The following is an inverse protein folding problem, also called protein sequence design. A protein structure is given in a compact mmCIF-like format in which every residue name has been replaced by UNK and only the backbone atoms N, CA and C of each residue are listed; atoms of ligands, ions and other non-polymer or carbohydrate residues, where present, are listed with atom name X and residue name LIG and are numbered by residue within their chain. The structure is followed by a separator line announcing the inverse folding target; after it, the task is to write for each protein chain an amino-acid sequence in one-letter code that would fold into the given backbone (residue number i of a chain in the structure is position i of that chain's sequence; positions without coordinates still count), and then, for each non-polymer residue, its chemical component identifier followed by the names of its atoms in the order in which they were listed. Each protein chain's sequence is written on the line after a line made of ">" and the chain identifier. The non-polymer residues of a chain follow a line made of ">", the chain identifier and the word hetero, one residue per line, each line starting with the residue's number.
data_IF_105224856761
#
_entry.id   IF_105224856761
#
_cell.length_a   1.000
_cell.length_b   1.000
_cell.length_c   1.000
_cell.angle_alpha   90.00
_cell.angle_beta   90.00
_cell.angle_gamma   90.00
#
_symmetry.space_group_name_H-M   'P 1'
#
loop_
_entity.id
_entity.type
_entity.pdbx_description
1 polymer ?
#
# COMPACT_ATOMS: atom_id res chain seq x y z
N UNK A 1 22.50 -33.60 -26.62
CA UNK A 1 24.00 -32.62 -26.26
C UNK A 1 23.73 -31.62 -26.90
N UNK A 2 22.78 -30.76 -27.86
CA UNK A 2 22.22 -30.05 -28.25
C UNK A 2 21.45 -28.99 -27.69
N UNK A 3 20.62 -29.55 -26.80
CA UNK A 3 19.56 -29.12 -25.72
C UNK A 3 20.02 -28.45 -24.25
N UNK A 4 21.30 -28.87 -23.99
CA UNK A 4 22.72 -28.13 -22.97
C UNK A 4 22.71 -27.12 -23.23
N UNK A 5 23.25 -26.82 -24.85
CA UNK A 5 24.51 -25.68 -25.11
C UNK A 5 23.03 -25.00 -25.44
N UNK A 6 22.09 -24.96 -25.66
CA UNK A 6 20.72 -24.24 -25.92
C UNK A 6 20.18 -23.59 -24.89
N UNK A 7 20.45 -24.25 -23.53
CA UNK A 7 19.96 -23.79 -22.31
C UNK A 7 21.37 -23.16 -21.29
N UNK A 8 22.37 -22.90 -21.41
CA UNK A 8 23.40 -22.37 -21.24
C UNK A 8 23.62 -20.45 -21.55
N UNK A 9 23.60 -20.83 -23.00
CA UNK A 9 23.06 -19.50 -23.80
C UNK A 9 22.06 -18.24 -23.05
N UNK A 10 20.53 -18.66 -22.37
CA UNK A 10 19.93 -18.20 -21.87
C UNK A 10 19.93 -18.27 -20.39
N UNK A 11 21.22 -18.36 -20.08
CA UNK A 11 21.30 -17.43 -18.63
C UNK A 11 21.94 -16.20 -18.08
N UNK A 12 21.73 -15.25 -18.30
CA UNK A 12 22.12 -13.82 -17.57
C UNK A 12 22.75 -13.90 -16.96
N UNK A 13 24.24 -13.61 -16.24
CA UNK A 13 24.94 -13.52 -15.88
C UNK A 13 24.58 -12.00 -14.78
N UNK A 14 24.40 -12.09 -13.47
CA UNK A 14 24.09 -11.10 -12.94
C UNK A 14 24.93 -10.02 -12.34
N UNK A 15 25.41 -8.91 -12.67
CA UNK A 15 26.44 -7.94 -12.13
C UNK A 15 26.34 -7.63 -10.74
N UNK A 16 26.59 -7.89 -10.00
CA UNK A 16 26.71 -7.63 -8.39
C UNK A 16 26.09 -6.11 -7.92
N UNK A 17 26.74 -5.30 -8.60
CA UNK A 17 26.79 -3.69 -8.55
C UNK A 17 24.92 -3.45 -9.00
N UNK A 18 24.89 -4.02 -10.50
CA UNK A 18 23.49 -3.89 -10.53
C UNK A 18 22.20 -4.58 -10.24
N UNK A 19 22.56 -5.40 -9.45
CA UNK A 19 21.66 -6.13 -8.38
C UNK A 19 21.65 -5.51 -6.93
N UNK A 20 22.65 -4.87 -6.86
CA UNK A 20 22.70 -3.98 -5.20
C UNK A 20 21.60 -2.37 -5.71
N UNK A 21 21.86 -2.09 -6.92
CA UNK A 21 20.98 -1.04 -7.57
C UNK A 21 19.70 -1.40 -7.29
N UNK A 22 19.35 -2.45 -8.00
CA UNK A 22 18.01 -2.97 -8.10
C UNK A 22 17.28 -2.77 -6.63
N UNK A 23 18.21 -3.43 -5.92
CA UNK A 23 17.51 -3.50 -4.50
C UNK A 23 17.87 -2.44 -3.40
N UNK A 24 17.84 -1.53 -3.56
CA UNK A 24 18.24 -0.71 -2.67
C UNK A 24 17.47 -0.22 -1.80
N UNK A 25 16.16 -0.42 -2.05
CA UNK A 25 15.57 0.28 -1.22
C UNK A 25 14.62 -0.83 -0.19
N UNK A 26 15.47 -2.17 -0.44
CA UNK A 26 14.93 -2.86 0.19
C UNK A 26 16.20 -3.06 1.14
N UNK A 27 17.64 -2.70 1.28
CA UNK A 27 18.85 -2.32 2.29
C UNK A 27 18.48 -1.09 3.07
N UNK A 28 17.96 -0.49 2.10
CA UNK A 28 17.11 1.02 3.05
C UNK A 28 16.23 1.04 4.17
N UNK A 29 15.77 -0.21 4.00
CA UNK A 29 14.32 -0.90 4.76
C UNK A 29 14.76 -1.58 5.85
N UNK A 30 16.15 -2.70 5.63
CA UNK A 30 16.97 -3.07 6.65
C UNK A 30 17.28 -1.94 7.06
N UNK A 31 18.25 -1.72 7.13
CA UNK A 31 19.29 -0.58 7.65
C UNK A 31 18.30 0.18 9.12
N UNK A 32 17.14 1.00 8.56
CA UNK A 32 16.61 1.74 8.85
C UNK A 32 15.89 0.92 10.63
N UNK A 33 15.16 -0.73 9.89
CA UNK A 33 14.81 -1.41 10.81
C UNK A 33 15.57 -1.89 11.88
N UNK A 34 17.53 -1.80 11.37
CA UNK A 34 18.01 -2.08 12.56
C UNK A 34 18.41 -0.75 13.46
N UNK A 35 18.20 0.58 12.77
CA UNK A 35 18.65 1.62 13.52
C UNK A 35 17.56 1.62 14.54
N UNK A 36 16.36 1.58 13.99
CA UNK A 36 15.20 1.86 15.10
C UNK A 36 14.98 0.66 16.19
N UNK A 37 15.83 -0.42 16.25
CA UNK A 37 15.32 -1.65 16.49
C UNK A 37 16.60 -1.25 17.55
N UNK A 38 17.90 -0.41 17.08
CA UNK A 38 18.69 -0.31 18.54
C UNK A 38 18.33 1.03 19.32
N UNK A 39 17.83 1.68 18.79
CA UNK A 39 16.96 3.12 19.63
C UNK A 39 16.02 2.80 20.23
N UNK A 40 15.62 1.80 19.93
CA UNK A 40 14.34 1.54 21.26
C UNK A 40 14.44 0.29 22.31
N UNK A 41 15.45 0.16 22.20
CA UNK A 41 16.09 -1.30 22.85
C UNK A 41 15.50 -2.54 22.53
N UNK A 42 15.54 -2.90 21.45
CA UNK A 42 15.10 -4.05 20.88
C UNK A 42 13.52 -4.22 20.70
N UNK A 43 12.59 -3.46 21.33
CA UNK A 43 11.55 -3.37 21.42
C UNK A 43 10.63 -3.27 20.06
N UNK A 44 11.26 -3.14 18.89
CA UNK A 44 10.88 -2.96 17.56
C UNK A 44 10.60 -4.63 17.23
N UNK A 45 11.74 -5.25 18.04
CA UNK A 45 11.58 -6.71 17.43
C UNK A 45 10.72 -7.64 18.31
N UNK A 46 9.94 -6.90 18.97
CA UNK A 46 8.94 -7.96 19.96
C UNK A 46 7.65 -8.32 18.73
N UNK A 47 7.39 -9.63 19.20
CA UNK A 47 6.07 -9.81 18.49
C UNK A 47 4.93 -8.94 18.37
N UNK A 48 4.60 -8.44 19.39
CA UNK A 48 3.49 -7.27 19.60
C UNK A 48 3.56 -5.95 18.44
N UNK A 49 4.67 -5.71 18.20
CA UNK A 49 5.19 -4.19 17.38
C UNK A 49 5.12 -5.17 15.89
N UNK A 50 5.20 -6.21 15.70
CA UNK A 50 5.15 -6.45 14.10
C UNK A 50 3.57 -6.58 13.81
N UNK A 51 2.78 -6.97 14.76
CA UNK A 51 1.23 -7.17 14.30
C UNK A 51 0.54 -5.38 14.45
N UNK A 52 0.97 -4.55 15.35
CA UNK A 52 1.06 -3.15 15.85
C UNK A 52 1.52 -2.36 14.51
N UNK A 53 2.86 -2.80 13.53
CA UNK A 53 3.02 -2.11 12.54
C UNK A 53 1.90 -2.59 11.27
N UNK A 54 1.35 -3.48 11.14
CA UNK A 54 0.27 -4.32 10.45
C UNK A 54 -0.37 -3.52 10.54
N UNK A 55 -0.71 -3.30 11.78
CA UNK A 55 -2.16 -2.83 11.94
C UNK A 55 -2.25 -1.44 11.77
N UNK A 56 -1.02 -0.63 12.55
CA UNK A 56 -1.00 0.84 11.98
C UNK A 56 -0.44 1.31 10.77
N UNK A 57 0.20 0.87 9.23
CA UNK A 57 0.13 0.84 8.20
C UNK A 57 -0.78 0.05 7.20
N UNK A 58 -1.68 -0.40 7.45
CA UNK A 58 -2.76 -1.29 6.65
C UNK A 58 -3.41 0.15 5.97
N UNK A 59 -3.51 1.27 6.53
CA UNK A 59 -4.78 2.18 5.28
C UNK A 59 -2.88 2.64 3.95
N UNK A 60 -1.82 2.58 4.42
CA UNK A 60 -0.79 3.38 3.68
C UNK A 60 -0.96 1.96 2.68
N UNK A 61 -0.73 0.89 2.48
CA UNK A 61 -0.65 0.02 1.46
C UNK A 61 -1.83 -0.13 0.97
N UNK A 62 -3.00 0.23 1.61
CA UNK A 62 -4.47 0.08 0.59
C UNK A 62 -4.28 1.91 0.23
N UNK A 63 -4.26 2.73 0.35
CA UNK A 63 -4.40 4.18 -0.52
C UNK A 63 -2.77 3.75 -1.30
N UNK A 64 -1.60 3.24 -1.03
CA UNK A 64 -0.39 2.83 -1.82
C UNK A 64 -0.80 2.46 -2.81
N UNK A 65 -1.91 1.68 -3.03
CA UNK A 65 -2.08 0.88 -4.23
C UNK A 65 -2.92 1.98 -5.07
N UNK A 66 -3.70 2.96 -4.51
CA UNK A 66 -4.76 3.86 -5.48
C UNK A 66 -3.68 4.69 -5.90
N UNK A 67 -3.25 5.06 -5.01
CA UNK A 67 -1.64 6.32 -5.68
C UNK A 67 -1.13 5.92 -6.37
N UNK A 68 0.03 4.86 -6.65
CA UNK A 68 0.10 4.22 -7.88
C UNK A 68 -0.13 3.95 -8.96
N UNK A 69 -1.59 3.75 -8.95
CA UNK A 69 -2.40 4.31 -10.31
C UNK A 69 -2.33 5.73 -10.84
N UNK A 70 -2.62 6.46 -10.19
CA UNK A 70 -2.73 7.67 -10.06
C UNK A 70 -1.29 8.58 -10.49
N UNK A 71 -0.24 7.92 -9.62
CA UNK A 71 1.14 8.50 -10.45
C UNK A 71 1.62 8.20 -11.48
N UNK A 72 1.16 6.51 -12.00
CA UNK A 72 1.66 6.10 -13.34
C UNK A 72 0.80 6.69 -14.35
N UNK A 73 -0.27 7.93 -13.77
CA UNK A 73 -0.85 8.20 -14.82
C UNK A 73 -0.22 9.56 -15.46
N UNK A 74 1.30 9.80 -14.56
CA UNK A 74 1.67 11.01 -15.48
C UNK A 74 2.29 12.21 -13.94
N UNK A 75 2.38 10.82 -12.52
CA UNK A 75 2.77 11.60 -11.65
C UNK A 75 1.89 12.26 -10.71
N UNK A 76 0.36 11.91 -11.22
CA UNK A 76 -0.77 13.05 -10.16
C UNK A 76 -0.66 12.00 -9.16
N UNK A 77 -0.81 13.18 -7.91
CA UNK A 77 -1.36 12.74 -6.42
C UNK A 77 -2.94 13.12 -6.53
N UNK A 78 -3.42 12.52 -5.74
CA UNK A 78 -4.70 12.83 -5.08
C UNK A 78 -4.77 13.36 -3.76
N UNK A 79 -4.78 14.79 -3.31
CA UNK A 79 -4.86 15.34 -2.25
C UNK A 79 -5.65 14.79 -1.46
N UNK A 80 -7.07 14.41 -1.87
CA UNK A 80 -8.31 14.47 -1.18
C UNK A 80 -8.43 13.13 0.13
N UNK A 81 -7.44 12.20 -0.73
CA UNK A 81 -8.08 10.95 0.00
C UNK A 81 -7.64 10.86 1.67
N UNK A 82 -7.00 11.83 2.21
CA UNK A 82 -6.84 11.64 3.20
C UNK A 82 -8.14 12.26 4.42
N UNK A 83 -8.78 13.35 3.61
CA UNK A 83 -10.16 14.29 4.05
C UNK A 83 -11.18 13.34 4.03
N UNK A 84 -10.77 12.23 2.74
CA UNK A 84 -12.34 11.45 2.33
C UNK A 84 -12.55 10.62 3.43
N UNK A 85 -11.35 10.30 4.27
CA UNK A 85 -11.45 8.86 4.83
C UNK A 85 -12.16 9.81 6.18
N UNK A 86 -11.77 10.90 6.79
CA UNK A 86 -12.62 11.39 8.27
C UNK A 86 -13.96 11.75 7.35
N UNK A 87 -14.30 12.06 6.19
CA UNK A 87 -15.80 12.34 5.90
C UNK A 87 -16.69 11.02 6.21
N UNK A 88 -15.80 9.73 5.08
CA UNK A 88 -16.53 8.63 5.09
C UNK A 88 -16.26 8.08 6.36
N UNK A 89 -15.65 7.87 7.24
CA UNK A 89 -15.28 7.93 8.93
C UNK A 89 -16.58 8.36 9.70
N UNK A 90 -16.86 9.41 9.61
CA UNK A 90 -17.85 10.20 10.47
C UNK A 90 -19.32 9.92 9.53
N UNK A 91 -19.80 9.44 8.50
CA UNK A 91 -20.96 9.09 8.09
C UNK A 91 -20.81 7.52 8.28
N UNK A 92 -19.81 6.88 7.99
CA UNK A 92 -19.85 5.77 8.70
C UNK A 92 -20.48 5.48 10.27
N UNK A 93 -19.77 6.25 11.11
CA UNK A 93 -20.21 6.50 12.51
C UNK A 93 -21.86 7.05 12.40
N UNK A 94 -22.57 7.91 11.69
CA UNK A 94 -23.81 8.26 11.43
C UNK A 94 -24.73 7.22 11.43
N UNK A 95 -24.27 6.41 10.24
CA UNK A 95 -24.83 5.48 9.28
C UNK A 95 -25.13 4.05 10.70
N UNK A 96 -23.95 3.61 11.62
CA UNK A 96 -24.20 2.89 12.21
C UNK A 96 -24.65 2.72 13.48
N UNK A 97 -23.87 3.73 14.15
CA UNK A 97 -24.04 4.10 15.58
C UNK A 97 -25.31 4.87 15.99
N UNK A 98 -25.61 6.06 15.19
CA UNK A 98 -26.70 7.00 15.17
C UNK A 98 -28.00 6.45 14.49
N UNK A 99 -27.69 6.08 13.28
CA UNK A 99 -28.80 5.74 12.71
C UNK A 99 -29.33 4.32 12.53
N UNK A 100 -28.67 3.27 13.38
CA UNK A 100 -28.53 1.86 13.38
C UNK A 100 -28.86 1.10 12.25
N UNK A 101 -28.53 1.56 10.80
CA UNK A 101 -28.72 1.00 9.65
C UNK A 101 -28.11 -0.12 9.75
N UNK A 102 -27.25 -0.61 10.88
CA UNK A 102 -26.56 -2.21 10.56
C UNK A 102 -25.12 -1.98 9.45
N UNK A 103 -24.20 -3.30 10.16
CA UNK A 103 -22.66 -3.15 10.01
C UNK A 103 -23.11 -3.42 8.51
N UNK A 104 -23.62 -4.30 7.71
CA UNK A 104 -23.84 -4.32 6.05
C UNK A 104 -24.01 -3.24 5.05
N UNK A 105 -25.13 -2.79 5.96
CA UNK A 105 -25.71 -1.84 4.94
C UNK A 105 -25.25 -0.48 4.84
N UNK A 106 -24.45 -0.11 5.86
CA UNK A 106 -23.11 0.96 6.26
C UNK A 106 -21.95 1.03 5.64
N UNK A 107 -21.43 -0.42 5.12
CA UNK A 107 -20.31 -0.78 4.40
C UNK A 107 -20.30 -0.45 3.31
N UNK A 108 -22.02 -1.14 2.55
CA UNK A 108 -22.31 -0.89 1.10
C UNK A 108 -22.34 0.69 0.78
N UNK A 109 -23.20 1.59 1.69
CA UNK A 109 -23.19 2.42 1.71
C UNK A 109 -21.81 3.44 1.93
N UNK A 110 -20.64 3.18 2.33
CA UNK A 110 -19.46 3.99 2.45
C UNK A 110 -19.10 3.72 1.25
N UNK A 111 -18.79 2.30 0.45
CA UNK A 111 -18.60 1.97 -0.96
C UNK A 111 -19.28 2.77 -2.02
N UNK A 112 -20.76 2.38 -1.87
CA UNK A 112 -21.51 3.37 -3.11
C UNK A 112 -20.59 4.91 -2.81
N UNK A 113 -20.37 5.40 -1.91
CA UNK A 113 -20.88 7.08 -1.66
C UNK A 113 -18.90 7.33 -2.43
N UNK A 114 -17.93 6.23 -1.89
CA UNK A 114 -16.69 6.43 -2.38
C UNK A 114 -16.88 6.19 -4.05
N UNK A 115 -17.39 5.34 -4.79
CA UNK A 115 -17.89 5.46 -6.23
C UNK A 115 -18.15 6.44 -6.70
N UNK A 116 -18.82 7.14 -5.85
CA UNK A 116 -19.98 8.11 -6.89
C UNK A 116 -18.53 9.25 -6.40
N UNK A 117 -17.93 9.58 -5.66
CA UNK A 117 -17.22 10.84 -5.42
C UNK A 117 -15.99 9.97 -6.50
N UNK A 118 -15.34 9.26 -6.75
CA UNK A 118 -14.27 8.96 -7.57
C UNK A 118 -15.09 8.80 -9.17
N UNK A 119 -16.01 8.80 -9.46
CA UNK A 119 -16.63 8.83 -10.60
C UNK A 119 -16.87 10.51 -10.76
N UNK A 120 -17.55 11.58 -9.70
CA UNK A 120 -16.94 12.72 -9.66
C UNK A 120 -15.76 13.19 -10.20
N UNK A 121 -14.76 13.33 -9.23
CA UNK A 121 -13.54 13.69 -9.35
C UNK A 121 -13.01 13.07 -10.74
N UNK A 122 -13.28 11.51 -11.00
CA UNK A 122 -12.51 11.00 -12.17
C UNK A 122 -13.53 11.86 -13.74
N UNK A 123 -14.34 12.02 -13.38
CA UNK A 123 -15.07 13.16 -14.57
C UNK A 123 -14.63 14.27 -14.41
N UNK A 124 -14.62 14.93 -13.91
CA UNK A 124 -13.57 16.55 -13.81
C UNK A 124 -12.60 16.38 -14.14
N UNK A 125 -11.53 15.49 -13.80
CA UNK A 125 -10.40 15.65 -14.30
C UNK A 125 -10.00 15.24 -15.76
N UNK A 126 -10.64 13.84 -15.84
CA UNK A 126 -10.04 13.55 -17.88
C UNK A 126 -11.17 13.80 -18.41
N UNK A 127 -12.52 14.01 -18.17
CA UNK A 127 -13.41 14.76 -19.23
C UNK A 127 -13.41 16.19 -19.32
N UNK A 128 -14.02 17.04 -18.23
CA UNK A 128 -14.03 18.53 -17.65
C UNK A 128 -12.20 19.22 -18.10
N UNK A 129 -11.23 18.20 -17.73
CA UNK A 129 -10.08 18.81 -17.56
C UNK A 129 -9.22 19.40 -16.37
N UNK A 130 -9.83 19.92 -15.71
CA UNK A 130 -9.49 20.38 -14.58
C UNK A 130 -8.20 19.70 -13.73
N UNK A 131 -6.92 20.33 -14.11
CA UNK A 131 -5.69 20.25 -13.23
C UNK A 131 -6.13 19.28 -11.90
N UNK A 132 -5.18 18.00 -11.96
CA UNK A 132 -5.24 17.07 -10.67
C UNK A 132 -5.50 17.32 -9.53
N UNK A 133 -4.64 18.38 -8.88
CA UNK A 133 -4.33 18.69 -8.00
C UNK A 133 -5.32 19.86 -7.21
N UNK A 134 -5.75 20.70 -8.78
CA UNK A 134 -6.97 21.82 -7.96
C UNK A 134 -8.02 20.78 -7.47
N UNK A 135 -8.44 19.86 -8.17
CA UNK A 135 -9.89 19.10 -7.74
C UNK A 135 -9.83 18.42 -6.82
N UNK A 136 -8.71 17.79 -6.42
CA UNK A 136 -8.34 16.81 -5.01
C UNK A 136 -7.99 17.87 -3.81
N UNK A 137 -7.16 18.63 -4.03
CA UNK A 137 -7.10 19.74 -2.87
C UNK A 137 -8.55 20.57 -2.70
N UNK A 138 -9.51 20.88 -3.71
CA UNK A 138 -11.07 20.86 -3.40
C UNK A 138 -11.28 20.55 -2.59
N UNK A 139 -11.25 18.76 -3.01
CA UNK A 139 -12.15 17.45 -2.60
C UNK A 139 -11.32 17.35 -0.87
N UNK A 140 -10.28 17.97 -0.78
CA UNK A 140 -9.57 17.59 0.84
C UNK A 140 -10.00 18.56 1.92
N UNK A 141 -10.51 20.30 1.27
CA UNK A 141 -11.22 21.19 1.85
C UNK A 141 -12.61 21.05 2.56
N UNK A 142 -13.22 20.75 1.39
CA UNK A 142 -14.70 20.21 1.73
C UNK A 142 -15.18 18.73 2.29
N UNK A 143 -14.01 17.65 2.11
CA UNK A 143 -14.13 16.83 2.93
C UNK A 143 -14.18 16.61 4.28
N UNK A 144 -13.48 17.29 4.47
CA UNK A 144 -12.06 17.81 5.69
C UNK A 144 -13.50 18.72 6.75
N UNK A 145 -13.71 19.79 6.14
CA UNK A 145 -14.79 20.67 6.56
C UNK A 145 -16.05 19.99 7.23
N UNK A 146 -16.36 18.84 5.79
CA UNK A 146 -17.54 18.23 5.81
C UNK A 146 -17.97 17.43 7.10
N UNK A 147 -16.74 16.57 7.16
CA UNK A 147 -16.12 15.58 7.98
C UNK A 147 -16.43 16.10 9.26
N UNK A 148 -15.22 17.48 9.49
CA UNK A 148 -15.53 17.47 11.33
C UNK A 148 -16.78 18.49 11.32
N UNK A 149 -17.67 18.80 10.44
CA UNK A 149 -19.12 19.26 11.04
C UNK A 149 -19.98 18.29 11.22
N UNK A 150 -19.73 17.07 10.88
CA UNK A 150 -20.50 15.58 10.86
C UNK A 150 -20.26 15.46 12.47
N UNK A 151 -18.83 15.24 12.77
CA UNK A 151 -18.49 14.77 14.07
C UNK A 151 -18.91 15.54 14.92
N UNK A 152 -19.37 17.10 15.14
CA UNK A 152 -19.66 17.73 15.55
C UNK A 152 -20.62 17.70 16.25
N UNK A 153 -21.76 16.90 15.84
CA UNK A 153 -22.95 16.24 16.33
C UNK A 153 -23.02 15.82 17.53
N UNK A 154 -21.39 15.05 17.88
CA UNK A 154 -21.00 14.49 18.93
C UNK A 154 -20.18 15.50 19.97
N UNK A 155 -20.79 15.51 21.32
CA UNK A 155 -20.08 16.50 22.08
C UNK A 155 -18.66 16.42 22.26
N UNK A 156 -18.14 15.04 21.73
CA UNK A 156 -16.52 15.15 22.24
C UNK A 156 -15.49 14.64 20.78
N UNK A 157 -16.52 15.19 19.50
CA UNK A 157 -16.23 15.37 18.44
C UNK A 157 -16.03 14.14 17.54
N UNK A 158 -16.36 13.06 18.45
CA UNK A 158 -16.26 11.95 18.15
C UNK A 158 -17.40 10.89 18.31
N UNK A 159 -17.53 9.79 17.23
CA UNK A 159 -18.37 9.05 17.32
C UNK A 159 -17.78 6.99 17.66
N UNK A 160 -18.15 6.59 18.78
CA UNK A 160 -17.24 5.57 19.21
C UNK A 160 -18.20 4.14 19.03
N UNK A 161 -17.45 3.03 18.19
CA UNK A 161 -18.14 1.68 17.25
C UNK A 161 -18.39 0.92 18.37
N UNK A 162 -17.50 0.98 19.83
CA UNK A 162 -17.60 -0.11 20.56
C UNK A 162 -19.03 -0.74 20.59
N UNK A 163 -20.01 -0.09 20.12
CA UNK A 163 -21.45 -0.80 20.28
C UNK A 163 -21.81 -1.50 18.92
N UNK A 164 -20.55 -1.86 18.15
CA UNK A 164 -20.52 -2.41 16.83
C UNK A 164 -19.56 -3.55 16.91
N UNK A 165 -19.70 -4.76 17.49
CA UNK A 165 -18.69 -5.39 17.62
C UNK A 165 -18.42 -6.35 16.14
N UNK A 166 -19.54 -6.56 15.59
CA UNK A 166 -19.33 -7.33 13.95
C UNK A 166 -18.87 -6.31 12.63
N UNK A 167 -18.88 -5.06 13.47
CA UNK A 167 -17.37 -4.29 11.88
C UNK A 167 -16.26 -4.18 12.64
N UNK A 168 -15.78 -4.07 14.19
CA UNK A 168 -15.00 -4.73 14.48
C UNK A 168 -14.31 -5.72 14.40
N UNK A 169 -14.77 -6.58 14.16
CA UNK A 169 -14.30 -8.45 14.05
C UNK A 169 -13.51 -8.30 12.42
N UNK A 170 -14.52 -7.30 11.78
CA UNK A 170 -14.20 -7.42 10.41
C UNK A 170 -12.63 -6.91 9.68
N UNK A 171 -12.44 -5.73 10.40
CA UNK A 171 -11.57 -5.13 10.01
C UNK A 171 -10.44 -5.12 10.91
N UNK A 172 -10.60 -5.37 12.53
CA UNK A 172 -9.51 -4.85 13.43
C UNK A 172 -9.33 -6.40 14.32
N UNK A 173 -10.25 -7.21 13.69
CA UNK A 173 -10.24 -8.53 14.85
C UNK A 173 -9.00 -9.34 14.88
N UNK A 174 -8.67 -10.53 15.07
CA UNK A 174 -7.85 -11.40 15.01
C UNK A 174 -8.41 -12.82 14.73
N UNK A 175 -7.89 -13.40 13.76
CA UNK A 175 -8.28 -14.95 13.24
C UNK A 175 -6.98 -15.65 14.17
N UNK A 176 -7.80 -16.86 14.27
CA UNK A 176 -6.93 -17.85 15.26
C UNK A 176 -6.64 -17.28 16.54
N UNK A 177 -7.03 -16.58 17.29
CA UNK A 177 -7.28 -15.47 18.65
C UNK A 177 -6.40 -16.73 19.45
N UNK A 178 -5.17 -16.92 20.20
CA UNK A 178 -4.57 -17.62 21.00
C UNK A 178 -3.85 -16.05 22.13
N UNK A 179 -3.86 -16.43 23.65
CA UNK A 179 -3.27 -16.06 24.56
C UNK A 179 -1.58 -15.25 23.87
N UNK A 180 -1.17 -13.94 24.45
CA UNK A 180 -0.15 -13.89 23.67
C UNK A 180 1.07 -14.48 24.59
N UNK A 181 2.45 -14.79 23.54
CA UNK A 181 3.38 -15.60 23.86
C UNK A 181 3.03 -17.24 24.06
N UNK A 182 2.18 -17.25 23.20
CA UNK A 182 1.58 -19.15 23.14
C UNK A 182 2.02 -19.05 21.81
N UNK A 183 1.95 -20.05 21.28
CA UNK A 183 2.48 -20.59 19.74
C UNK A 183 1.27 -20.58 18.80
N UNK A 184 0.82 -19.62 17.86
CA UNK A 184 -0.64 -19.64 17.27
C UNK A 184 -0.35 -21.41 16.26
N UNK A 185 -0.38 -22.22 16.47
CA UNK A 185 -0.40 -23.28 15.51
C UNK A 185 -0.90 -23.01 13.45
N UNK A 186 -2.53 -22.67 13.99
CA UNK A 186 -2.90 -22.27 12.71
C UNK A 186 -2.36 -21.16 12.12
N UNK A 187 -1.91 -20.28 12.36
CA UNK A 187 -0.98 -19.07 12.01
C UNK A 187 0.01 -19.64 11.19
N UNK A 188 0.91 -20.49 12.03
CA UNK A 188 2.22 -20.83 11.67
C UNK A 188 1.97 -21.72 10.26
N UNK A 189 0.73 -22.63 10.02
CA UNK A 189 -0.28 -23.39 9.27
C UNK A 189 -0.17 -22.61 7.35
N UNK A 190 -1.06 -21.20 8.22
CA UNK A 190 -1.14 -20.59 6.84
C UNK A 190 0.57 -19.62 6.96
N UNK A 191 1.42 -19.64 7.39
CA UNK A 191 2.73 -18.86 7.33
C UNK A 191 3.48 -20.17 6.18
N UNK A 192 3.55 -21.37 6.41
CA UNK A 192 3.95 -22.14 5.76
C UNK A 192 3.46 -22.32 4.64
N UNK A 193 2.22 -22.58 4.23
CA UNK A 193 1.53 -22.57 3.12
C UNK A 193 2.24 -21.36 2.25
N UNK A 194 1.94 -20.34 2.90
CA UNK A 194 2.27 -18.91 1.76
C UNK A 194 3.81 -19.19 1.51
N UNK A 195 4.60 -19.75 1.86
CA UNK A 195 6.47 -19.60 1.99
C UNK A 195 6.18 -20.63 0.58
N UNK A 196 5.14 -21.89 0.93
CA UNK A 196 5.41 -22.91 0.09
C UNK A 196 4.84 -22.44 -1.34
N UNK A 197 3.78 -21.94 -1.23
CA UNK A 197 3.20 -21.26 -2.17
C UNK A 197 4.52 -20.07 -3.62
N UNK A 198 5.00 -19.12 -2.50
CA UNK A 198 6.16 -18.18 -3.38
C UNK A 198 6.81 -19.10 -3.76
N UNK A 199 7.43 -20.17 -3.26
CA UNK A 199 8.60 -21.17 -3.94
C UNK A 199 8.43 -21.67 -5.13
N UNK A 200 6.96 -21.66 -5.15
CA UNK A 200 5.87 -23.27 -6.11
C UNK A 200 6.28 -21.52 -7.27
N UNK A 201 5.76 -20.43 -6.93
CA UNK A 201 5.34 -19.54 -7.62
C UNK A 201 6.80 -18.97 -8.88
N UNK A 202 7.63 -19.04 -7.56
CA UNK A 202 9.12 -19.00 -8.31
C UNK A 202 9.41 -19.70 -9.00
N UNK A 203 9.46 -21.08 -9.00
CA UNK A 203 9.87 -21.74 -9.73
C UNK A 203 9.07 -22.25 -10.80
N UNK A 204 7.85 -22.33 -10.76
CA UNK A 204 7.00 -22.01 -11.84
C UNK A 204 6.95 -21.01 -13.34
N UNK A 205 6.90 -19.73 -12.24
CA UNK A 205 7.75 -19.28 -13.85
C UNK A 205 9.19 -19.01 -13.94
N UNK A 206 9.90 -19.47 -13.88
CA UNK A 206 11.37 -20.19 -14.11
C UNK A 206 11.02 -21.01 -14.98
N UNK A 207 10.54 -21.90 -14.95
CA UNK A 207 9.71 -23.20 -15.91
C UNK A 207 9.22 -22.30 -17.18
N UNK A 208 8.19 -22.15 -17.11
CA UNK A 208 7.17 -21.04 -18.16
C UNK A 208 8.43 -20.68 -18.98
N UNK A 209 9.50 -19.27 -18.04
CA UNK A 209 10.18 -18.88 -19.11
C UNK A 209 10.87 -19.40 -19.88
N UNK A 210 11.80 -20.61 -19.23
CA UNK A 210 12.78 -21.21 -20.01
C UNK A 210 11.80 -22.45 -20.97
N UNK A 211 10.28 -22.74 -20.90
CA UNK A 211 9.80 -23.11 -22.22
C UNK A 211 9.44 -22.32 -23.21
N UNK A 212 9.45 -20.72 -23.02
CA UNK A 212 9.05 -19.58 -24.04
C UNK A 212 10.33 -19.44 -24.23
N UNK A 213 11.84 -19.58 -23.94
CA UNK A 213 13.00 -19.44 -24.38
C UNK A 213 13.51 -18.11 -23.93
N UNK A 214 12.94 -17.33 -23.43
CA UNK A 214 13.08 -16.29 -22.79
C UNK A 214 14.05 -16.30 -21.44
N UNK A 215 15.16 -15.26 -21.36
CA UNK A 215 16.50 -15.52 -20.37
C UNK A 215 15.80 -15.51 -19.08
N UNK A 216 16.94 -16.31 -18.86
CA UNK A 216 16.32 -16.44 -16.98
C UNK A 216 17.63 -16.00 -15.98
N UNK A 217 17.39 -15.91 -15.05
CA UNK A 217 18.37 -15.71 -14.10
C UNK A 217 19.17 -16.90 -13.36
N UNK A 218 20.60 -16.73 -12.99
CA UNK A 218 20.88 -18.31 -12.33
C UNK A 218 20.45 -18.96 -11.72
N UNK A 219 20.14 -20.23 -11.53
CA UNK A 219 19.36 -21.07 -10.77
C UNK A 219 19.42 -20.77 -9.24
N UNK A 220 21.08 -20.37 -8.92
CA UNK A 220 21.12 -20.15 -7.66
C UNK A 220 20.53 -18.85 -7.23
N UNK A 221 20.44 -17.69 -8.00
CA UNK A 221 20.01 -16.43 -7.85
C UNK A 221 17.96 -16.22 -7.41
N UNK A 222 17.33 -17.73 -8.15
CA UNK A 222 16.33 -17.60 -8.27
C UNK A 222 15.91 -18.60 -6.76
N UNK A 223 16.97 -19.67 -6.74
CA UNK A 223 16.85 -20.03 -5.15
C UNK A 223 17.06 -19.51 -4.17
N UNK A 224 17.81 -18.23 -4.05
CA UNK A 224 18.36 -17.59 -3.12
C UNK A 224 17.28 -15.91 -3.28
N UNK A 225 16.44 -15.91 -3.88
CA UNK A 225 15.04 -15.21 -3.96
C UNK A 225 13.83 -15.74 -3.17
N UNK A 226 13.72 -17.06 -3.95
CA UNK A 226 12.87 -17.81 -3.44
C UNK A 226 12.86 -18.12 -1.41
N UNK A 227 13.94 -18.47 -1.45
CA UNK A 227 14.68 -18.88 0.05
C UNK A 227 14.19 -17.30 1.12
N UNK A 228 15.03 -16.55 0.48
CA UNK A 228 14.86 -15.17 1.49
C UNK A 228 12.97 -14.74 1.67
N UNK A 229 12.40 -14.69 0.42
CA UNK A 229 10.93 -14.61 0.41
C UNK A 229 10.39 -15.17 1.70
N UNK A 230 10.72 -16.98 1.61
CA UNK A 230 10.38 -17.55 2.45
C UNK A 230 10.34 -17.18 3.77
N UNK A 231 11.80 -17.44 4.14
CA UNK A 231 12.44 -16.62 5.42
C UNK A 231 11.51 -15.33 6.23
N UNK A 232 11.54 -14.47 5.04
CA UNK A 232 10.96 -13.34 5.56
C UNK A 232 9.39 -13.98 5.89
N UNK A 233 8.26 -14.08 4.63
CA UNK A 233 6.88 -14.80 5.40
C UNK A 233 6.85 -15.50 6.29
N UNK A 234 7.97 -16.58 6.99
CA UNK A 234 7.69 -17.35 8.06
C UNK A 234 8.24 -16.87 9.17
N UNK A 235 8.97 -15.84 9.20
CA UNK A 235 9.25 -14.66 10.40
C UNK A 235 8.29 -13.90 10.53
N UNK A 236 7.84 -13.19 10.01
CA UNK A 236 6.56 -12.24 10.02
C UNK A 236 4.96 -13.11 10.51
N UNK A 237 5.27 -14.36 10.00
CA UNK A 237 4.32 -15.15 10.72
C UNK A 237 4.46 -15.81 11.64
N UNK A 238 5.63 -16.10 12.03
CA UNK A 238 5.99 -16.63 13.95
C UNK A 238 6.13 -15.47 14.67
N UNK A 239 6.28 -14.37 14.07
CA UNK A 239 6.14 -13.23 14.93
C UNK A 239 4.62 -12.95 15.30
N UNK A 240 3.33 -12.95 14.44
CA UNK A 240 2.25 -13.00 14.70
C UNK A 240 1.45 -13.89 15.09
N UNK A 241 2.21 -15.19 15.11
CA UNK A 241 1.90 -16.19 15.75
C UNK A 241 2.27 -15.84 17.34
N UNK A 242 3.13 -15.61 17.63
CA UNK A 242 3.69 -14.98 19.11
C UNK A 242 2.67 -13.77 19.76
N UNK A 243 2.19 -12.54 18.75
CA UNK A 243 1.61 -12.09 19.39
C UNK A 243 -0.11 -11.92 18.90
N UNK A 244 -0.38 -13.49 19.59
CA UNK A 244 -1.92 -13.99 19.67
C UNK A 244 -2.56 -13.83 17.95
N UNK A 245 -2.13 -14.32 17.02
CA UNK A 245 -2.66 -14.71 15.52
C UNK A 245 -2.54 -13.26 14.55
N UNK A 246 -3.01 -13.94 13.30
CA UNK A 246 -3.31 -12.81 12.30
C UNK A 246 -4.18 -11.85 12.39
N UNK A 247 -3.92 -10.60 12.37
CA UNK A 247 -4.90 -9.20 12.09
C UNK A 247 -5.69 -9.34 11.38
N UNK A 248 -7.07 -9.94 11.26
CA UNK A 248 -8.12 -9.70 9.71
C UNK A 248 -7.22 -8.53 8.87
N UNK A 249 -7.19 -7.44 9.31
CA UNK A 249 -6.77 -6.40 8.60
C UNK A 249 -5.59 -6.23 7.22
N UNK A 250 -4.59 -7.64 7.89
CA UNK A 250 -3.64 -8.14 6.87
C UNK A 250 -4.24 -9.18 5.72
N UNK A 251 -5.39 -9.47 5.94
CA UNK A 251 -6.25 -10.06 5.27
C UNK A 251 -6.97 -9.26 3.75
N UNK A 252 -7.40 -8.30 4.67
CA UNK A 252 -7.54 -6.98 3.45
C UNK A 252 -6.57 -6.41 2.83
N UNK A 253 -5.49 -6.38 3.46
CA UNK A 253 -4.27 -5.66 2.59
C UNK A 253 -3.43 -6.71 1.67
N UNK A 254 -3.50 -7.83 1.94
CA UNK A 254 -2.97 -8.88 0.87
C UNK A 254 -4.02 -9.18 0.11
N UNK A 255 -5.34 -9.09 0.05
CA UNK A 255 -6.68 -9.43 -1.07
C UNK A 255 -6.25 -7.98 -2.01
N UNK A 256 -6.24 -6.85 -1.49
CA UNK A 256 -5.63 -5.48 -2.22
C UNK A 256 -4.58 -5.33 -2.66
N UNK A 257 -3.43 -5.83 -2.40
CA UNK A 257 -2.13 -5.88 -3.13
C UNK A 257 -1.54 -6.98 -3.93
N UNK A 258 -2.57 -8.39 -3.39
CA UNK A 258 -2.35 -9.02 -4.65
C UNK A 258 -3.10 -9.06 -5.86
N UNK A 259 -3.95 -8.45 -5.40
CA UNK A 259 -5.26 -7.39 -6.53
C UNK A 259 -4.55 -6.63 -7.75
N UNK A 260 -3.85 -5.48 -7.01
CA UNK A 260 -3.45 -4.76 -7.73
C UNK A 260 -2.18 -5.48 -8.00
N UNK A 261 -1.09 -5.94 -7.51
CA UNK A 261 -0.21 -6.81 -8.46
C UNK A 261 -0.24 -7.46 -9.87
N UNK A 262 -1.52 -8.40 -9.61
CA UNK A 262 -2.19 -8.75 -10.60
C UNK A 262 -2.85 -8.05 -11.93
N UNK A 263 -3.30 -6.38 -11.75
CA UNK A 263 -3.47 -6.19 -12.55
C UNK A 263 -2.74 -5.33 -12.98
N UNK A 264 -1.33 -4.65 -12.49
CA UNK A 264 -0.26 -3.75 -13.07
C UNK A 264 0.19 -4.52 -13.77
N UNK A 265 0.20 -6.05 -13.57
CA UNK A 265 1.32 -7.15 -14.11
C UNK A 265 0.80 -7.66 -15.18
N UNK A 266 -0.65 -8.06 -15.13
CA UNK A 266 -0.95 -8.99 -15.71
C UNK A 266 -2.33 -8.72 -16.92
N UNK A 267 -2.52 -7.75 -16.29
CA UNK A 267 -3.81 -6.87 -17.40
C UNK A 267 -3.26 -5.94 -18.54
N UNK A 268 -4.45 -6.06 -19.59
CA UNK A 268 -4.43 -4.85 -20.38
C UNK A 268 -4.73 -3.65 -19.46
N UNK A 269 -5.24 -3.30 -18.55
CA UNK A 269 -5.85 -1.97 -18.29
C UNK A 269 -4.28 -1.65 -17.23
N UNK A 270 -3.89 -2.58 -16.58
CA UNK A 270 -2.85 -2.05 -16.13
C UNK A 270 -1.43 -1.61 -16.97
N UNK A 271 -1.01 -2.22 -18.47
CA UNK A 271 -0.29 -1.84 -19.12
C UNK A 271 -0.85 -0.37 -19.23
N UNK A 272 -2.32 -0.43 -19.56
CA UNK A 272 -2.56 1.29 -20.40
C UNK A 272 -1.95 2.31 -19.03
N UNK A 273 -1.97 1.77 -17.71
CA UNK A 273 -1.68 3.29 -16.84
C UNK A 273 -0.43 3.67 -17.39
N UNK A 274 0.66 2.59 -17.37
CA UNK A 274 2.50 2.94 -17.67
C UNK A 274 2.17 3.62 -19.34
N UNK A 275 1.63 3.01 -19.70
CA UNK A 275 1.90 4.06 -21.40
C UNK A 275 1.19 4.92 -21.44
N UNK A 276 0.06 5.21 -20.79
CA UNK A 276 -0.35 6.92 -20.73
C UNK A 276 0.88 7.78 -20.23
N UNK A 277 1.22 7.19 -18.61
CA UNK A 277 1.78 7.70 -17.95
C UNK A 277 3.40 8.10 -18.46
N UNK A 278 3.96 7.03 -19.42
CA UNK A 278 5.09 7.72 -19.71
C UNK A 278 5.23 8.67 -21.00
N UNK A 279 4.14 8.40 -22.13
CA UNK A 279 3.87 9.82 -22.89
C UNK A 279 2.41 9.66 -23.29
N UNK A 280 1.83 10.48 -23.14
CA UNK A 280 -0.13 10.54 -23.18
C UNK A 280 -0.38 10.48 -24.70
N UNK A 281 0.62 11.29 -25.43
CA UNK A 281 0.36 11.98 -27.20
C UNK A 281 0.79 10.12 -27.60
N UNK A 282 1.58 9.59 -27.28
CA UNK A 282 2.55 8.09 -27.99
C UNK A 282 0.98 7.46 -27.77
N UNK A 283 0.82 7.33 -26.48
CA UNK A 283 -0.35 6.54 -25.96
C UNK A 283 -1.74 6.78 -26.78
N UNK A 284 -2.22 7.83 -27.33
CA UNK A 284 -3.22 8.35 -27.87
C UNK A 284 -3.35 7.99 -29.23
N UNK A 285 -1.86 8.10 -30.09
CA UNK A 285 -1.88 7.50 -31.20
C UNK A 285 -1.77 6.06 -31.61
N UNK A 286 -1.82 5.47 -30.18
CA UNK A 286 -1.72 3.83 -30.78
C UNK A 286 -3.06 3.54 -29.80
N UNK A 287 -4.17 4.71 -29.62
CA UNK A 287 -5.39 4.23 -29.98
C UNK A 287 -5.66 3.67 -28.18
N UNK A 288 -4.76 4.08 -27.05
CA UNK A 288 -5.64 4.08 -25.84
C UNK A 288 -6.50 5.45 -25.12
N UNK A 289 -7.58 4.99 -24.94
CA UNK A 289 -8.28 6.21 -24.49
C UNK A 289 -7.98 6.70 -22.69
N UNK A 290 -6.99 7.68 -23.19
CA UNK A 290 -5.82 8.45 -22.15
C UNK A 290 -7.28 8.87 -21.28
N UNK A 291 -8.48 9.47 -21.29
CA UNK A 291 -9.29 10.14 -20.64
C UNK A 291 -9.83 9.31 -19.76
N UNK A 292 -10.13 7.45 -20.53
CA UNK A 292 -10.90 6.73 -20.18
C UNK A 292 -9.51 6.23 -18.63
N UNK A 293 -8.80 6.12 -19.06
CA UNK A 293 -7.40 5.38 -17.99
C UNK A 293 -7.17 5.86 -16.80
N UNK A 294 -7.43 7.70 -17.31
CA UNK A 294 -7.59 8.81 -15.69
C UNK A 294 -8.68 9.06 -15.01
N UNK A 295 -9.49 8.75 -15.82
CA UNK A 295 -10.77 8.66 -15.44
C UNK A 295 -10.73 7.46 -13.83
N UNK A 296 -10.27 6.23 -14.30
CA UNK A 296 -10.35 4.71 -14.20
C UNK A 296 -9.27 4.72 -12.46
N UNK A 297 -8.45 5.94 -12.97
CA UNK A 297 -7.38 6.26 -11.83
C UNK A 297 -7.86 6.64 -10.19
N UNK A 298 -8.66 7.70 -10.83
CA UNK A 298 -9.18 8.65 -9.92
C UNK A 298 -10.38 7.91 -8.90
N UNK A 299 -11.19 7.41 -9.87
CA UNK A 299 -12.39 6.33 -9.45
C UNK A 299 -11.69 5.29 -8.29
N UNK A 300 -10.97 4.65 -8.45
CA UNK A 300 -10.10 3.28 -7.83
C UNK A 300 -9.14 4.04 -6.58
N UNK A 301 -8.89 5.23 -6.79
CA UNK A 301 -8.05 5.98 -5.67
C UNK A 301 -9.64 6.31 -4.69
N UNK A 302 -10.50 6.72 -4.72
CA UNK A 302 -11.69 6.80 -4.04
C UNK A 302 -12.52 5.56 -3.67
N UNK A 303 -12.36 4.31 -4.69
CA UNK A 303 -12.62 3.11 -3.69
C UNK A 303 -12.35 2.63 -2.83
N UNK A 304 -10.59 2.60 -3.13
CA UNK A 304 -9.64 2.02 -2.19
C UNK A 304 -9.44 2.80 -0.38
N UNK A 305 -9.93 4.34 -1.09
CA UNK A 305 -10.32 4.98 0.05
C UNK A 305 -11.26 4.69 0.76
N UNK A 306 -12.07 4.76 0.32
CA UNK A 306 -13.11 3.64 1.36
C UNK A 306 -13.34 2.50 1.94
N UNK A 307 -12.40 1.63 1.09
CA UNK A 307 -11.87 0.67 2.01
C UNK A 307 -10.91 0.91 3.01
N UNK A 308 -9.70 1.70 2.99
CA UNK A 308 -8.97 2.54 4.23
C UNK A 308 -9.76 3.32 4.68
N UNK A 309 -10.54 3.56 4.80
CA UNK A 309 -11.50 4.66 5.71
C UNK A 309 -12.25 3.66 7.43
N UNK A 310 -13.11 2.46 6.43
CA UNK A 310 -13.51 1.53 7.15
C UNK A 310 -12.32 0.83 8.27
N UNK A 311 -11.14 0.49 7.62
CA UNK A 311 -9.91 -0.54 8.09
C UNK A 311 -9.35 0.76 9.73
N UNK A 312 -9.54 1.99 8.98
CA UNK A 312 -8.70 3.33 9.59
C UNK A 312 -9.44 3.40 11.49
N UNK A 313 -11.33 3.79 10.84
CA UNK A 313 -12.20 3.62 11.74
C UNK A 313 -12.48 2.68 12.93
N UNK A 314 -12.31 1.29 12.43
CA UNK A 314 -11.88 0.15 12.90
C UNK A 314 -11.03 0.05 14.36
N UNK A 315 -9.80 0.34 13.53
CA UNK A 315 -8.43 0.29 14.24
C UNK A 315 -8.81 1.21 15.63
N UNK A 316 -9.22 2.73 15.32
CA UNK A 316 -9.04 4.06 15.86
C UNK A 316 -10.44 3.11 17.30
N UNK A 317 -11.69 2.37 17.28
CA UNK A 317 -12.51 2.42 17.63
C UNK A 317 -13.48 3.18 17.27
N UNK A 318 -12.97 4.60 17.03
CA UNK A 318 -14.05 5.72 16.77
C UNK A 318 -13.87 6.50 15.15
N UNK A 319 -14.85 6.98 15.01
CA UNK A 319 -14.43 8.39 13.71
C UNK A 319 -14.37 9.36 14.40
N UNK A 320 -13.16 10.19 14.35
CA UNK A 320 -12.98 11.59 14.45
C UNK A 320 -12.30 12.34 13.70
N UNK A 321 -11.96 13.68 14.19
CA UNK A 321 -11.53 14.85 12.98
C UNK A 321 -10.25 14.41 12.64
N UNK A 322 -9.31 13.91 13.32
CA UNK A 322 -7.70 13.06 13.07
C UNK A 322 -7.68 12.05 12.22
N UNK A 323 -8.78 11.90 12.05
CA UNK A 323 -8.75 10.41 11.09
C UNK A 323 -8.48 10.52 9.60
N UNK A 324 -7.51 10.08 9.21
CA UNK A 324 -7.05 10.30 7.60
C UNK A 324 -6.21 11.29 7.40
N UNK A 325 -5.69 12.48 8.59
CA UNK A 325 -4.73 12.99 8.69
C UNK A 325 -3.02 12.91 8.05
N UNK A 326 -2.92 13.66 7.05
CA UNK A 326 -1.63 13.47 6.37
C UNK A 326 -1.88 12.42 5.17
N UNK A 327 -2.51 11.40 5.33
CA UNK A 327 -3.31 9.23 4.40
C UNK A 327 -2.44 9.94 3.44
N UNK A 328 -2.72 10.76 2.23
CA UNK A 328 -2.39 11.65 1.43
C UNK A 328 -0.65 11.21 0.93
N UNK A 329 0.20 12.01 2.09
CA UNK A 329 1.45 12.04 2.05
C UNK A 329 1.90 10.67 2.77
N UNK A 330 1.52 10.08 3.38
CA UNK A 330 2.41 8.25 3.77
C UNK A 330 2.20 7.78 2.13
N UNK A 331 0.92 7.88 2.06
CA UNK A 331 0.88 7.32 0.62
C UNK A 331 1.20 7.42 -0.41
N UNK A 332 1.35 8.63 -0.96
CA UNK A 332 2.39 9.13 -1.82
C UNK A 332 4.04 8.84 -1.57
N UNK A 333 4.42 9.06 -0.66
CA UNK A 333 5.57 8.72 -0.04
C UNK A 333 6.00 7.34 0.24
N UNK A 334 5.09 6.95 0.49
CA UNK A 334 5.45 5.17 -0.01
C UNK A 334 5.57 4.43 -1.74
N UNK A 335 4.69 5.41 -2.27
CA UNK A 335 5.27 4.94 -3.83
C UNK A 335 6.45 5.42 -4.38
N UNK A 336 6.37 7.13 -3.95
CA UNK A 336 8.05 7.31 -4.63
C UNK A 336 8.92 6.94 -3.70
N UNK A 337 9.13 6.41 -2.86
CA UNK A 337 9.83 6.09 -1.96
C UNK A 337 10.39 4.33 -2.29
N UNK A 338 9.21 3.59 -2.80
CA UNK A 338 8.91 2.47 -3.73
C UNK A 338 9.82 2.28 -4.80
N UNK A 339 9.82 3.45 -5.48
CA UNK A 339 10.54 3.70 -6.66
C UNK A 339 9.51 3.97 -7.85
N UNK A 340 8.35 4.30 -7.58
CA UNK A 340 7.18 5.05 -8.02
C UNK A 340 7.91 5.98 -8.81
N UNK A 341 7.92 6.42 -10.40
CA UNK A 341 8.33 7.84 -10.76
C UNK A 341 7.36 9.10 -10.45
N UNK A 342 7.77 9.99 -9.89
CA UNK A 342 7.51 11.14 -9.97
C UNK A 342 6.49 11.67 -11.06
N UNK A 343 7.00 11.69 -12.16
CA UNK A 343 6.82 12.08 -13.59
C UNK A 343 6.20 11.20 -14.60
N UNK A 344 5.48 9.86 -13.57
CA UNK A 344 4.62 8.83 -14.29
C UNK A 344 5.68 7.88 -14.93
N UNK A 345 4.68 6.53 -15.50
CA UNK A 345 4.92 5.64 -16.28
C UNK A 345 6.02 4.63 -15.91
N UNK A 346 6.53 4.43 -14.70
CA UNK A 346 7.43 3.97 -14.12
C UNK A 346 6.98 3.36 -12.54
N UNK A 347 6.72 2.24 -11.67
CA UNK A 347 6.91 2.04 -10.79
C UNK A 347 6.21 0.43 -10.63
N UNK A 348 6.11 -0.19 -9.47
CA UNK A 348 5.62 -1.34 -9.48
C UNK A 348 4.78 -1.34 -7.99
N UNK A 349 4.04 -2.30 -8.00
CA UNK A 349 3.15 -2.69 -6.46
C UNK A 349 4.26 -3.36 -5.63
N UNK A 350 5.13 -4.23 -5.75
CA UNK A 350 5.96 -4.55 -4.69
C UNK A 350 7.12 -3.37 -4.21
N UNK A 351 7.36 -2.67 -5.27
CA UNK A 351 8.48 -1.39 -4.35
C UNK A 351 7.61 -0.78 -3.92
N UNK A 352 6.19 -0.44 -4.00
CA UNK A 352 5.28 0.59 -2.90
C UNK A 352 4.99 -0.39 -1.66
N UNK A 353 4.70 -1.19 -2.20
CA UNK A 353 4.74 -2.02 -0.63
C UNK A 353 6.25 -1.88 0.21
N UNK A 354 7.35 -2.32 -0.65
CA UNK A 354 8.75 -1.80 0.30
C UNK A 354 8.57 -0.56 1.29
N UNK A 355 8.13 0.55 0.33
CA UNK A 355 8.04 2.34 0.58
C UNK A 355 6.68 2.09 1.76
N UNK A 356 6.10 1.22 1.76
CA UNK A 356 4.69 1.40 2.18
C UNK A 356 5.28 1.14 4.08
N UNK A 357 6.00 -0.42 3.56
CA UNK A 357 6.38 -0.89 4.87
C UNK A 357 8.13 0.14 5.27
N UNK A 358 8.91 0.88 5.12
CA UNK A 358 9.49 1.80 5.27
C UNK A 358 9.06 3.09 6.49
N UNK A 359 8.10 3.77 5.07
CA UNK A 359 6.98 4.80 5.82
C UNK A 359 6.66 4.21 7.47
N UNK A 360 5.93 2.69 7.60
CA UNK A 360 5.20 2.02 8.42
C UNK A 360 6.29 2.01 10.11
N UNK A 361 7.63 1.49 9.12
CA UNK A 361 8.88 1.34 10.39
C UNK A 361 9.19 2.62 10.34
N UNK A 362 9.30 3.63 10.40
CA UNK A 362 9.78 5.18 10.32
C UNK A 362 8.59 5.42 11.99
N UNK A 363 7.30 5.91 11.11
CA UNK A 363 6.47 5.74 11.91
C UNK A 363 5.93 5.16 13.08
N UNK A 364 5.94 3.72 13.31
CA UNK A 364 5.91 3.18 14.23
C UNK A 364 7.55 2.96 15.21
N UNK A 365 8.82 3.23 14.78
CA UNK A 365 9.78 3.63 15.49
C UNK A 365 10.23 4.86 15.80
N UNK A 366 9.33 6.16 15.31
CA UNK A 366 9.39 7.54 16.12
C UNK A 366 8.36 7.30 17.22
N UNK A 367 7.31 7.18 17.11
CA UNK A 367 6.24 6.45 18.17
C UNK A 367 6.64 5.67 19.44
N UNK A 368 7.99 4.50 19.28
CA UNK A 368 8.30 4.22 20.36
C UNK A 368 9.15 4.58 20.87
N UNK A 369 10.16 6.02 20.40
CA UNK A 369 10.67 6.42 20.86
C UNK A 369 10.05 7.50 21.92
N UNK A 370 9.21 7.52 21.31
CA UNK A 370 8.21 8.81 22.32
C UNK A 370 8.78 10.10 21.57
N UNK A 371 8.67 10.50 19.98
CA UNK A 371 9.26 11.29 19.26
C UNK A 371 7.39 12.25 19.10
N UNK A 372 7.76 13.28 19.46
CA UNK A 372 6.17 13.71 19.13
C UNK A 372 6.03 14.24 17.75
N UNK A 373 4.50 14.63 17.99
CA UNK A 373 3.72 14.00 16.30
C UNK A 373 4.07 15.04 15.24
N UNK A 374 4.95 16.30 15.96
CA UNK A 374 5.24 17.75 14.91
C UNK A 374 6.35 17.41 14.48
N UNK A 375 7.64 16.85 15.37
CA UNK A 375 8.97 16.32 14.96
C UNK A 375 8.80 15.44 13.68
N UNK A 376 7.71 14.24 13.91
CA UNK A 376 7.28 13.12 13.10
C UNK A 376 7.06 13.52 11.71
N UNK A 377 6.02 14.72 11.62
CA UNK A 377 6.12 15.35 10.20
C UNK A 377 6.85 15.81 9.39
N UNK A 378 8.08 16.91 10.84
CA UNK A 378 9.31 17.29 10.14
C UNK A 378 10.25 15.92 9.24
N UNK A 379 10.05 14.99 10.18
CA UNK A 379 11.10 13.68 9.69
C UNK A 379 10.80 13.14 8.32
N UNK A 380 9.28 12.78 8.56
CA UNK A 380 8.82 12.73 6.77
C UNK A 380 8.95 13.36 5.84
N UNK A 381 9.27 14.85 6.03
CA UNK A 381 8.68 15.74 5.25
C UNK A 381 10.45 15.31 4.45
N UNK A 382 11.42 15.52 5.35
CA UNK A 382 12.53 15.43 4.96
C UNK A 382 13.07 13.83 4.40
N UNK A 383 12.36 12.68 4.58
CA UNK A 383 12.51 11.36 3.56
C UNK A 383 11.66 11.73 2.25
N UNK A 384 10.45 12.26 2.89
CA UNK A 384 9.83 11.89 0.89
C UNK A 384 11.03 13.13 0.13
N UNK A 385 11.71 13.92 0.48
CA UNK A 385 12.64 14.82 -0.25
C UNK A 385 13.45 14.43 -0.44
N UNK A 386 14.39 13.58 0.23
CA UNK A 386 15.38 13.22 0.47
C UNK A 386 15.15 11.82 -0.76
N UNK A 387 14.27 11.40 -1.05
CA UNK A 387 13.30 9.65 -1.50
C UNK A 387 13.33 10.75 -3.42
N UNK A 388 12.67 11.87 -3.46
CA UNK A 388 12.49 12.64 -4.50
C UNK A 388 13.93 13.08 -4.91
N UNK A 389 14.30 13.37 -4.58
CA UNK A 389 16.26 13.42 -4.84
C UNK A 389 16.56 13.01 -5.63
N UNK A 390 16.77 11.30 -4.41
CA UNK A 390 17.71 10.06 -5.16
C UNK A 390 16.85 9.82 -6.32
N UNK A 391 15.82 9.76 -6.57
CA UNK A 391 14.77 9.69 -7.89
C UNK A 391 15.24 10.12 -8.88
N UNK A 392 15.63 11.66 -8.87
CA UNK A 392 15.79 12.49 -9.94
C UNK A 392 17.02 12.33 -10.38
N UNK A 393 17.84 12.25 -9.25
CA UNK A 393 19.88 12.19 -9.62
C UNK A 393 20.56 10.87 -9.76
N UNK A 394 19.06 9.67 -9.84
CA UNK A 394 19.35 8.05 -10.24
C UNK A 394 19.01 8.53 -11.74
N UNK A 395 17.98 8.84 -12.24
CA UNK A 395 17.18 9.15 -13.75
C UNK A 395 18.59 9.51 -14.60
N UNK A 396 19.21 10.91 -13.95
CA UNK A 396 19.95 11.68 -14.71
C UNK A 396 21.19 11.13 -14.66
N UNK A 397 21.84 10.27 -13.84
CA UNK A 397 22.51 8.85 -14.43
C UNK A 397 22.88 7.88 -15.11
N UNK A 398 21.59 7.45 -15.53
CA UNK A 398 20.98 6.47 -16.40
C UNK A 398 21.17 7.18 -17.93
N UNK A 399 21.02 8.43 -18.09
CA UNK A 399 20.79 9.18 -19.76
C UNK A 399 22.13 9.69 -19.91
N UNK A 400 23.13 9.70 -19.08
CA UNK A 400 24.79 9.77 -19.50
C UNK A 400 25.42 8.20 -19.47
#
# INVERSE_FOLDING_TARGET
>A
MQNKIANQSNIRRSNPVATLKKNAMLIILVLVYIFFTIMTKGRMFKPTSFASLINQNAYVYILGCGMLMCMLTGGNIDLSCGAFVCLLGALGGMMMVIWKWGTALSLVAMLAIGVVYGCGLGALIAYVMVPPWIATLAGYLAFRGLGTSILGVSSTNSISFKDSPDFLSIFSGTLFKTPEGQMNMPCMIVGVVAAALVVLLVFKNRATRLRKGYEVDALEMDAAKSVLGAAVILLVMYKLAMAGGIPTVLVWVAVVVLLYAFITSKTTIGRHFYVVGGNIEAARLSGVNTKRIMFLAYLNMAFLTSIAAMTTISRYTAANADAGKNFEMDASSACVVGGVSASGGAGSVLGMVIGATLIGVINLGMFQINLDANYQRVVKGFVLLAAVVFDILSKKQQKL
#
